data_IF_497015770886
#
_entry.id   IF_497015770886
#
_cell.length_a   1.000
_cell.length_b   1.000
_cell.length_c   1.000
_cell.angle_alpha   90.00
_cell.angle_beta   90.00
_cell.angle_gamma   90.00
#
_symmetry.space_group_name_H-M   'P 1'
#
loop_
_entity.id
_entity.type
_entity.pdbx_description
1 polymer ?
#
# COMPACT_ATOMS: atom_id res chain seq x y z
N UNK A 1 56.04 -4.06 30.82
CA UNK A 1 55.56 -4.97 29.75
C UNK A 1 54.35 -4.43 30.08
N UNK A 2 53.98 -2.86 28.48
CA UNK A 2 52.46 -2.79 28.40
C UNK A 2 51.63 -3.63 27.77
N UNK A 3 50.61 -4.16 28.18
CA UNK A 3 49.54 -5.03 27.40
C UNK A 3 48.58 -3.61 26.87
N UNK A 4 48.50 -3.72 25.68
CA UNK A 4 47.68 -2.62 24.97
C UNK A 4 46.33 -3.67 24.57
N UNK A 5 45.58 -3.56 25.35
CA UNK A 5 44.18 -3.90 24.91
C UNK A 5 43.21 -2.74 23.80
N UNK A 6 43.47 -3.49 22.67
CA UNK A 6 42.67 -2.63 21.56
C UNK A 6 41.52 -3.58 21.98
N UNK A 7 40.66 -2.07 22.27
CA UNK A 7 38.95 -2.66 21.93
C UNK A 7 38.57 -2.69 20.83
N UNK A 8 38.06 -3.29 20.29
CA UNK A 8 37.64 -3.65 18.85
C UNK A 8 36.29 -2.81 19.56
N UNK A 9 35.87 -1.57 18.99
CA UNK A 9 34.48 -1.18 18.86
C UNK A 9 33.86 -1.75 17.78
N UNK A 10 33.29 -3.41 17.97
CA UNK A 10 32.25 -3.79 16.94
C UNK A 10 30.79 -2.61 16.56
N UNK A 11 31.44 -1.32 15.53
CA UNK A 11 29.57 -1.21 15.51
C UNK A 11 28.97 -2.01 14.86
N UNK A 12 28.19 -2.74 15.43
CA UNK A 12 27.03 -3.22 14.82
C UNK A 12 25.64 -1.97 14.81
N UNK A 13 26.37 -1.75 13.11
CA UNK A 13 25.54 -1.04 11.82
C UNK A 13 23.96 -1.39 12.29
N UNK A 14 23.06 -1.07 12.59
CA UNK A 14 21.72 -1.80 12.41
C UNK A 14 21.39 -1.67 11.66
N UNK A 15 21.32 -2.27 10.00
CA UNK A 15 20.86 -1.85 8.71
C UNK A 15 19.49 -1.20 8.80
N UNK A 16 19.60 0.05 8.28
CA UNK A 16 18.38 0.59 8.30
C UNK A 16 17.24 -0.16 7.55
N UNK A 17 16.60 -0.81 8.05
CA UNK A 17 15.34 -1.27 6.62
C UNK A 17 14.86 -0.89 6.09
N UNK A 18 14.80 -0.44 5.31
CA UNK A 18 14.30 0.52 4.29
C UNK A 18 12.99 -0.14 4.01
N UNK A 19 11.49 1.06 3.99
CA UNK A 19 10.31 0.72 3.71
C UNK A 19 10.42 0.80 2.13
N UNK A 20 9.34 0.18 2.07
CA UNK A 20 8.83 -0.15 0.80
C UNK A 20 8.12 1.06 0.18
N UNK A 21 9.05 1.67 -0.75
CA UNK A 21 8.90 2.98 -1.29
C UNK A 21 6.83 3.30 -1.31
N UNK A 22 6.16 1.85 -1.19
CA UNK A 22 4.53 1.74 -1.32
C UNK A 22 4.23 1.98 0.01
N UNK A 23 4.58 1.92 0.74
CA UNK A 23 4.44 2.27 2.27
C UNK A 23 4.40 3.41 2.85
N UNK A 24 2.92 4.01 2.01
CA UNK A 24 2.58 5.56 2.43
C UNK A 24 0.83 5.60 2.64
N UNK A 25 1.16 6.67 2.90
CA UNK A 25 -0.97 6.82 2.46
C UNK A 25 -1.38 7.27 1.19
N UNK A 26 -2.34 6.90 0.63
CA UNK A 26 -2.72 6.65 -0.74
C UNK A 26 -4.04 7.21 -1.01
N UNK A 27 -4.19 8.74 -1.46
CA UNK A 27 -5.87 8.99 -1.62
C UNK A 27 -6.33 7.76 -2.95
N UNK A 28 -7.33 7.54 -2.57
CA UNK A 28 -7.89 6.51 -3.90
C UNK A 28 -8.46 7.45 -5.00
N UNK A 29 -9.07 6.54 -5.68
CA UNK A 29 -9.73 7.07 -7.21
C UNK A 29 -11.35 6.79 -6.24
N UNK A 30 -12.62 8.00 -6.78
CA UNK A 30 -13.59 8.10 -6.21
C UNK A 30 -13.93 6.86 -6.78
N UNK A 31 -15.10 6.73 -5.97
CA UNK A 31 -16.16 5.78 -5.93
C UNK A 31 -17.19 6.16 -6.83
N UNK A 32 -18.01 5.65 -7.61
CA UNK A 32 -19.07 5.99 -8.40
C UNK A 32 -19.99 7.10 -8.11
N UNK A 33 -19.93 6.85 -6.38
CA UNK A 33 -20.90 8.01 -6.07
C UNK A 33 -20.21 9.84 -5.69
N UNK A 34 -18.89 9.26 -5.65
CA UNK A 34 -18.13 10.45 -5.35
C UNK A 34 -17.43 10.22 -4.24
N UNK A 35 -17.46 9.40 -3.54
CA UNK A 35 -16.49 9.23 -1.93
C UNK A 35 -15.40 8.73 -2.49
N UNK A 36 -14.05 8.81 -1.41
CA UNK A 36 -12.99 8.44 -1.61
C UNK A 36 -12.44 8.34 -0.23
N UNK A 37 -11.24 7.74 -0.22
CA UNK A 37 -10.57 7.40 1.18
C UNK A 37 -9.31 7.68 1.23
N UNK A 38 -8.78 7.18 2.31
CA UNK A 38 -6.93 7.67 2.35
C UNK A 38 -7.01 5.59 2.77
N UNK A 39 -6.07 4.88 2.12
CA UNK A 39 -5.63 3.60 2.56
C UNK A 39 -3.99 3.85 2.41
N UNK A 40 -3.68 3.23 4.02
CA UNK A 40 -2.46 2.97 4.30
C UNK A 40 -1.78 1.51 4.04
N UNK A 41 -1.00 1.87 3.25
CA UNK A 41 0.25 0.20 2.97
C UNK A 41 1.20 0.09 3.74
N UNK A 42 1.27 -0.58 4.51
CA UNK A 42 2.30 -1.47 5.58
C UNK A 42 2.45 -3.10 5.41
N UNK A 43 3.61 -3.02 5.75
CA UNK A 43 4.11 -4.94 5.34
C UNK A 43 2.55 -5.80 6.42
N UNK A 44 2.90 -6.89 6.08
CA UNK A 44 2.15 -7.87 6.28
C UNK A 44 2.65 -9.11 5.89
N UNK A 45 3.40 -9.40 6.62
CA UNK A 45 4.93 -10.59 6.82
C UNK A 45 5.01 -10.35 5.80
N UNK A 46 6.30 -11.04 4.70
CA UNK A 46 6.74 -11.12 3.47
C UNK A 46 5.67 -9.91 2.09
N UNK A 47 4.50 -10.01 2.72
CA UNK A 47 4.13 -9.01 1.50
C UNK A 47 3.61 -7.78 2.50
N UNK A 48 2.54 -6.92 1.39
CA UNK A 48 2.11 -5.83 1.82
C UNK A 48 0.61 -5.60 2.06
N UNK A 49 0.07 -5.24 2.54
CA UNK A 49 -1.75 -4.93 2.96
C UNK A 49 -1.65 -3.23 2.71
N UNK A 50 -3.32 -2.93 2.01
CA UNK A 50 -3.83 -2.00 2.48
C UNK A 50 -4.92 -1.77 3.59
N UNK A 51 -4.68 -0.84 4.26
CA UNK A 51 -6.32 -0.53 5.24
C UNK A 51 -6.60 0.80 5.32
N UNK A 52 -8.22 0.72 5.03
CA UNK A 52 -8.74 2.21 4.76
C UNK A 52 -8.45 2.74 6.29
N UNK A 53 -8.21 3.71 6.49
CA UNK A 53 -8.14 4.91 7.75
C UNK A 53 -8.85 5.57 7.52
N UNK A 54 -9.15 6.17 6.54
CA UNK A 54 -10.24 7.46 6.78
C UNK A 54 -11.00 7.26 5.42
N UNK A 55 -12.09 7.93 5.49
CA UNK A 55 -13.20 7.99 4.22
C UNK A 55 -13.90 9.70 4.41
N UNK A 56 -13.94 10.06 2.91
CA UNK A 56 -14.40 11.12 2.92
C UNK A 56 -16.09 11.23 1.67
N UNK A 57 -16.61 11.55 2.00
CA UNK A 57 -17.93 12.44 1.00
C UNK A 57 -17.35 13.12 -0.29
N UNK A 58 -18.00 12.97 -1.64
CA UNK A 58 -18.00 13.84 -2.73
C UNK A 58 -17.26 15.19 -2.28
N UNK A 59 -17.53 15.87 -1.12
CA UNK A 59 -17.78 17.29 -0.86
C UNK A 59 -16.46 17.51 -0.38
N UNK A 60 -15.37 16.65 0.49
CA UNK A 60 -14.45 16.26 1.06
C UNK A 60 -14.31 16.31 2.41
N UNK A 61 -15.60 16.54 3.12
CA UNK A 61 -15.97 16.15 4.60
C UNK A 61 -15.52 14.92 5.17
N UNK A 62 -14.81 14.09 5.84
CA UNK A 62 -14.27 12.85 6.65
C UNK A 62 -15.74 12.89 7.17
N UNK A 63 -15.84 11.43 7.04
CA UNK A 63 -16.82 10.24 7.35
C UNK A 63 -16.07 9.40 7.85
N UNK A 64 -17.00 8.62 8.38
CA UNK A 64 -16.99 7.35 9.69
C UNK A 64 -17.59 5.99 9.17
N UNK A 65 -17.36 5.14 7.76
CA UNK A 65 -18.16 4.58 7.12
C UNK A 65 -18.02 3.26 8.07
N UNK A 66 -18.92 2.02 7.94
CA UNK A 66 -18.10 0.62 8.51
C UNK A 66 -16.85 0.23 8.51
N UNK A 67 -16.75 0.98 7.09
CA UNK A 67 -15.50 0.16 6.31
C UNK A 67 -14.44 0.08 7.09
N UNK A 68 -14.35 1.94 7.94
CA UNK A 68 -12.64 1.84 8.40
C UNK A 68 -12.03 0.86 8.95
N UNK A 69 -10.90 0.52 8.97
CA UNK A 69 -10.08 -0.45 8.92
C UNK A 69 -10.12 -1.41 8.01
N UNK A 70 -11.47 -1.89 7.66
CA UNK A 70 -11.52 -2.90 6.42
C UNK A 70 -9.55 -2.86 5.72
N UNK A 71 -9.07 -4.10 5.61
CA UNK A 71 -8.25 -4.70 4.48
C UNK A 71 -8.81 -4.47 3.35
N UNK A 72 -8.02 -3.21 2.29
CA UNK A 72 -8.48 -3.45 0.70
C UNK A 72 -7.80 -3.88 0.20
N UNK A 73 -6.49 -4.31 0.53
CA UNK A 73 -5.62 -5.08 -0.37
C UNK A 73 -4.46 -5.68 0.66
N UNK A 74 -4.08 -7.15 0.25
CA UNK A 74 -3.48 -7.84 0.81
C UNK A 74 -2.70 -9.24 0.05
N UNK A 75 -1.70 -9.48 0.65
CA UNK A 75 -0.61 -10.21 -0.20
C UNK A 75 -0.07 -10.02 -1.61
N UNK A 76 0.37 -8.56 -1.44
CA UNK A 76 0.29 -8.08 -1.99
C UNK A 76 1.93 -8.05 -2.44
N UNK A 77 2.95 -8.43 -3.69
CA UNK A 77 4.14 -8.98 -3.00
C UNK A 77 4.89 -8.05 -4.61
N UNK A 78 6.34 -6.94 -4.15
CA UNK A 78 7.02 -6.79 -4.95
C UNK A 78 7.37 -7.62 -5.95
N UNK A 79 7.77 -7.17 -7.35
CA UNK A 79 7.80 -7.72 -8.74
C UNK A 79 9.07 -7.15 -9.09
N UNK A 80 10.00 -6.33 -8.59
CA UNK A 80 10.30 -4.96 -9.03
C UNK A 80 10.08 -4.04 -9.87
N UNK A 81 11.17 -3.12 -10.12
CA UNK A 81 10.67 -2.26 -11.03
C UNK A 81 9.34 -0.87 -10.39
N UNK A 82 8.90 -1.36 -9.17
CA UNK A 82 8.17 -0.41 -8.94
C UNK A 82 6.56 -1.09 -9.09
N UNK A 83 6.82 -2.26 -9.44
CA UNK A 83 5.69 -2.99 -9.91
C UNK A 83 5.77 -4.42 -8.64
N UNK A 84 3.74 -4.39 -8.77
CA UNK A 84 3.74 -5.33 -7.24
C UNK A 84 2.58 -6.30 -7.95
N UNK A 85 2.24 -7.41 -7.64
CA UNK A 85 1.23 -8.42 -8.11
C UNK A 85 1.30 -9.49 -6.73
N UNK A 86 0.30 -10.69 -7.68
CA UNK A 86 0.09 -11.92 -6.89
C UNK A 86 -0.69 -11.68 -5.45
N UNK A 87 -1.41 -10.24 -5.31
CA UNK A 87 -2.27 -10.06 -4.39
C UNK A 87 -3.64 -10.51 -4.71
N UNK A 88 -4.56 -9.44 -3.86
CA UNK A 88 -6.21 -9.38 -3.79
C UNK A 88 -6.28 -7.68 -3.68
N UNK A 89 -6.77 -7.20 -4.24
CA UNK A 89 -8.08 -6.29 -4.08
C UNK A 89 -9.32 -6.27 -3.55
N UNK A 90 -9.99 -5.58 -2.71
CA UNK A 90 -11.20 -5.35 -2.54
C UNK A 90 -12.24 -4.17 -3.35
N UNK A 91 -12.93 -4.11 -3.88
CA UNK A 91 -13.42 -3.00 -4.35
C UNK A 91 -15.02 -2.56 -3.59
N UNK A 92 -14.67 -1.91 -3.18
CA UNK A 92 -16.31 -1.35 -2.65
C UNK A 92 -17.47 -0.80 -3.41
N UNK A 93 -17.79 -1.03 -4.48
CA UNK A 93 -18.85 -0.25 -5.43
C UNK A 93 -19.69 -1.60 -5.70
N UNK A 94 -18.69 -2.71 -6.61
CA UNK A 94 -19.43 -4.22 -6.51
C UNK A 94 -19.35 -4.82 -5.34
N UNK A 95 -19.17 -4.73 -4.00
CA UNK A 95 -18.42 -5.44 -3.12
C UNK A 95 -17.56 -6.92 -3.38
N UNK A 96 -16.40 -6.93 -4.37
CA UNK A 96 -16.31 -7.71 -5.29
C UNK A 96 -14.52 -7.95 -4.59
N UNK A 97 -13.63 -8.80 -4.65
CA UNK A 97 -12.36 -9.18 -4.63
C UNK A 97 -11.70 -9.85 -5.87
N UNK A 98 -10.58 -8.87 -6.49
CA UNK A 98 -10.30 -9.44 -7.83
C UNK A 98 -8.62 -9.51 -7.55
N UNK A 99 -7.95 -10.22 -8.18
CA UNK A 99 -6.38 -10.29 -8.33
C UNK A 99 -6.28 -9.25 -8.55
N UNK A 100 -5.31 -8.93 -7.87
CA UNK A 100 -4.57 -7.26 -7.73
C UNK A 100 -2.74 -6.96 -8.73
N UNK A 101 -3.03 -5.72 -9.38
CA UNK A 101 -1.82 -5.48 -9.56
C UNK A 101 -1.39 -4.11 -9.18
N UNK A 102 -0.55 -3.28 -8.53
CA UNK A 102 -0.31 -1.95 -8.03
C UNK A 102 1.42 -1.53 -9.33
N UNK A 103 1.38 -0.60 -9.75
CA UNK A 103 2.38 0.04 -10.10
C UNK A 103 2.61 1.80 -9.62
N UNK A 104 3.72 1.59 -9.16
CA UNK A 104 4.52 2.67 -8.67
C UNK A 104 5.10 3.41 -9.60
N UNK A 105 4.77 4.88 -9.02
CA UNK A 105 5.18 5.54 -10.33
C UNK A 105 5.46 7.30 -9.61
N UNK A 106 6.61 7.21 -8.66
CA UNK A 106 6.78 8.45 -7.72
C UNK A 106 5.41 8.51 -7.06
N UNK A 107 4.99 9.66 -7.10
CA UNK A 107 3.58 9.77 -5.94
C UNK A 107 2.19 9.55 -7.08
N UNK A 108 2.29 8.13 -7.77
CA UNK A 108 1.24 8.03 -8.32
C UNK A 108 0.87 6.02 -8.18
N UNK A 109 0.09 6.20 -7.90
CA UNK A 109 0.25 4.35 -7.74
C UNK A 109 -1.47 3.57 -8.84
N UNK A 110 -0.87 3.62 -10.14
CA UNK A 110 -1.83 3.02 -10.66
C UNK A 110 -2.38 0.89 -10.55
N UNK A 111 -3.66 1.01 -10.06
CA UNK A 111 -4.24 0.05 -8.87
C UNK A 111 -5.25 -0.67 -10.34
N UNK A 112 -5.12 -1.94 -10.72
CA UNK A 112 -5.57 -2.70 -11.27
C UNK A 112 -6.20 -4.03 -11.15
N UNK A 113 -7.87 -4.52 -11.06
CA UNK A 113 -8.11 -5.67 -10.98
C UNK A 113 -8.25 -6.70 -12.18
N UNK A 114 -7.79 -7.92 -11.71
CA UNK A 114 -7.72 -8.67 -12.67
C UNK A 114 -8.91 -9.72 -12.71
N UNK A 115 -9.54 -10.48 -13.52
CA UNK A 115 -10.03 -11.73 -13.41
C UNK A 115 -9.44 -12.54 -14.64
N UNK A 116 -9.33 -13.81 -14.79
CA UNK A 116 -9.20 -14.89 -15.50
C UNK A 116 -7.87 -14.30 -16.63
N UNK A 117 -7.43 -13.72 -16.02
CA UNK A 117 -5.88 -13.25 -16.71
C UNK A 117 -6.37 -12.03 -17.53
N UNK A 118 -7.45 -11.24 -17.45
CA UNK A 118 -7.59 -10.12 -17.95
C UNK A 118 -7.93 -8.99 -16.63
N UNK A 119 -7.14 -8.40 -17.11
CA UNK A 119 -6.84 -7.20 -15.91
C UNK A 119 -7.62 -5.75 -16.20
N UNK A 120 -8.33 -5.26 -15.23
CA UNK A 120 -8.98 -3.54 -15.81
C UNK A 120 -8.40 -2.27 -15.07
N UNK A 121 -8.00 -1.17 -15.31
CA UNK A 121 -7.57 -0.44 -14.60
C UNK A 121 -8.47 0.21 -13.60
N UNK A 122 -8.51 0.04 -12.61
CA UNK A 122 -9.03 0.76 -11.03
C UNK A 122 -8.72 2.14 -10.84
N UNK A 123 -8.29 2.73 -11.52
CA UNK A 123 -7.59 4.61 -11.31
C UNK A 123 -6.21 4.71 -10.64
N UNK A 124 -5.74 5.92 -10.85
CA UNK A 124 -4.55 5.76 -9.91
C UNK A 124 -4.83 6.85 -8.64
N UNK A 125 -4.11 6.26 -7.61
CA UNK A 125 -4.46 6.70 -6.24
C UNK A 125 -2.98 7.83 -6.50
N UNK A 126 -3.30 8.94 -5.22
CA UNK A 126 -2.04 9.87 -5.10
C UNK A 126 -1.61 9.49 -4.11
N UNK A 127 -0.27 10.48 -3.62
CA UNK A 127 0.30 9.75 -2.19
C UNK A 127 0.19 11.23 -1.55
N UNK A 128 -0.55 11.08 -0.27
CA UNK A 128 -0.66 12.33 0.39
C UNK A 128 0.23 12.12 1.99
N UNK A 129 0.99 10.94 2.05
CA UNK A 129 2.06 11.01 3.14
C UNK A 129 2.95 10.45 2.87
#
# INVERSE_FOLDING_TARGET
MRIIVAAALVCCGAAAAFADPVERTWKTTSLDDGRYGYVQMTPCGPALCGVLVRAFTPAGEEAAPPDIGRQMIWDMLAEGDGAYGSGKIWEPDRNRTYNGKLKLNGDKLSVSGCVLGICRDGGTWTRVQ
#
